data_IF_379466611078
#
_entry.id   IF_379466611078
#
_cell.length_a   1.000
_cell.length_b   1.000
_cell.length_c   1.000
_cell.angle_alpha   90.00
_cell.angle_beta   90.00
_cell.angle_gamma   90.00
#
_symmetry.space_group_name_H-M   'P 1'
#
loop_
_entity.id
_entity.type
_entity.pdbx_description
1 polymer ?
#
# COMPACT_ATOMS: atom_id res chain seq x y z
N UNK A 1 -40.75 -78.01 -74.36
CA UNK A 1 -41.47 -77.07 -73.48
C UNK A 1 -41.82 -75.82 -73.10
N UNK A 2 -42.57 -74.53 -73.11
CA UNK A 2 -41.82 -73.48 -72.79
C UNK A 2 -42.32 -73.44 -71.54
N UNK A 3 -41.75 -72.72 -70.25
CA UNK A 3 -42.23 -72.77 -69.31
C UNK A 3 -41.44 -70.70 -69.23
N UNK A 4 -42.48 -69.70 -68.73
CA UNK A 4 -42.33 -68.21 -69.01
C UNK A 4 -41.75 -67.97 -67.25
N UNK A 5 -40.42 -67.23 -67.12
CA UNK A 5 -40.38 -66.71 -65.68
C UNK A 5 -41.20 -65.37 -65.82
N UNK A 6 -41.65 -65.02 -65.63
CA UNK A 6 -42.39 -63.78 -64.55
C UNK A 6 -41.36 -63.11 -63.73
N UNK A 7 -40.66 -62.05 -64.07
CA UNK A 7 -39.74 -61.16 -63.51
C UNK A 7 -40.76 -60.45 -62.30
N UNK A 8 -40.45 -60.92 -60.79
CA UNK A 8 -41.29 -59.80 -59.48
C UNK A 8 -40.23 -58.49 -59.31
N UNK A 9 -40.11 -57.44 -59.93
CA UNK A 9 -39.51 -56.33 -59.40
C UNK A 9 -39.64 -55.90 -57.92
N UNK A 10 -39.06 -56.00 -56.95
CA UNK A 10 -39.21 -55.81 -55.40
C UNK A 10 -38.74 -54.87 -55.69
N UNK A 11 -39.38 -53.25 -55.24
CA UNK A 11 -38.85 -51.69 -54.72
C UNK A 11 -38.69 -52.14 -53.35
N UNK A 12 -37.82 -52.08 -53.22
CA UNK A 12 -37.25 -51.55 -52.07
C UNK A 12 -37.39 -50.18 -51.40
N UNK A 13 -38.70 -49.56 -50.93
CA UNK A 13 -38.39 -48.06 -50.22
C UNK A 13 -37.58 -48.33 -49.06
N UNK A 14 -36.37 -47.70 -49.16
CA UNK A 14 -35.57 -47.23 -48.18
C UNK A 14 -36.35 -45.98 -47.61
N UNK A 15 -36.87 -45.99 -45.94
CA UNK A 15 -36.90 -44.57 -45.33
C UNK A 15 -35.81 -44.51 -44.37
N UNK A 16 -35.71 -43.55 -44.55
CA UNK A 16 -34.33 -42.61 -44.42
C UNK A 16 -34.57 -41.52 -43.23
N UNK A 17 -34.68 -42.06 -42.19
CA UNK A 17 -34.63 -41.50 -40.93
C UNK A 17 -33.58 -40.38 -40.63
N UNK A 18 -33.72 -39.45 -41.32
CA UNK A 18 -32.96 -37.96 -40.43
C UNK A 18 -32.89 -37.97 -39.47
N UNK A 19 -32.08 -37.97 -38.40
CA UNK A 19 -31.95 -37.60 -37.23
C UNK A 19 -32.12 -36.13 -37.43
N UNK A 20 -33.41 -35.09 -36.45
CA UNK A 20 -33.68 -34.19 -36.40
C UNK A 20 -32.45 -34.02 -35.23
N UNK A 21 -31.53 -33.04 -35.12
CA UNK A 21 -30.63 -32.69 -33.96
C UNK A 21 -31.66 -31.43 -33.92
N UNK A 22 -32.52 -31.59 -32.47
CA UNK A 22 -32.97 -30.25 -32.00
C UNK A 22 -31.79 -29.91 -31.36
N UNK A 23 -31.29 -28.93 -32.13
CA UNK A 23 -30.72 -27.90 -31.44
C UNK A 23 -31.47 -27.04 -30.07
N UNK A 24 -31.29 -27.57 -28.73
CA UNK A 24 -31.58 -26.89 -27.95
C UNK A 24 -30.60 -25.85 -27.50
N UNK A 25 -31.33 -24.71 -28.15
CA UNK A 25 -30.69 -23.19 -28.24
C UNK A 25 -30.95 -23.04 -26.77
N UNK A 26 -29.75 -23.31 -26.05
CA UNK A 26 -29.69 -22.82 -24.36
C UNK A 26 -30.30 -21.28 -24.41
N UNK A 27 -31.50 -20.95 -24.32
CA UNK A 27 -31.25 -19.60 -24.09
C UNK A 27 -31.19 -19.24 -22.61
N UNK A 28 -29.71 -18.79 -23.30
CA UNK A 28 -29.31 -17.96 -21.71
C UNK A 28 -29.91 -17.01 -21.33
N UNK A 29 -31.15 -17.04 -20.41
CA UNK A 29 -31.85 -15.96 -20.29
C UNK A 29 -30.92 -15.32 -19.71
N UNK A 30 -30.50 -14.00 -19.86
CA UNK A 30 -29.07 -13.47 -19.21
C UNK A 30 -30.36 -12.64 -17.93
N UNK A 31 -29.24 -13.79 -16.85
CA UNK A 31 -30.44 -13.09 -15.63
C UNK A 31 -30.37 -11.53 -15.14
N UNK A 32 -31.17 -11.11 -15.04
CA UNK A 32 -31.78 -9.57 -14.78
C UNK A 32 -30.82 -9.36 -13.30
N UNK A 33 -29.59 -8.28 -13.55
CA UNK A 33 -29.23 -8.40 -12.59
C UNK A 33 -28.27 -6.59 -12.60
N UNK A 34 -28.27 -6.04 -11.23
CA UNK A 34 -27.63 -5.05 -11.13
C UNK A 34 -25.97 -4.79 -10.35
N UNK A 35 -25.64 -4.00 -11.31
CA UNK A 35 -23.99 -3.72 -10.23
C UNK A 35 -24.06 -2.39 -9.89
N UNK A 36 -23.89 -2.44 -8.85
CA UNK A 36 -23.26 -0.87 -7.96
C UNK A 36 -21.49 -0.97 -7.31
N UNK A 37 -21.23 0.61 -7.53
CA UNK A 37 -19.50 0.28 -6.83
C UNK A 37 -20.21 0.94 -5.68
N UNK A 38 -19.72 0.27 -4.48
CA UNK A 38 -19.43 0.97 -2.80
C UNK A 38 -18.69 1.45 -2.67
N UNK A 39 -18.26 2.62 -1.63
CA UNK A 39 -16.92 3.76 -1.38
C UNK A 39 -17.17 3.33 0.04
N UNK A 40 -15.94 3.35 0.97
CA UNK A 40 -15.83 3.70 2.43
C UNK A 40 -14.60 4.35 2.58
N UNK A 41 -14.64 4.95 3.63
CA UNK A 41 -13.09 5.46 4.31
C UNK A 41 -13.48 5.35 5.50
N UNK A 42 -12.05 5.01 6.15
CA UNK A 42 -12.07 4.85 7.66
C UNK A 42 -10.67 5.73 7.60
N UNK A 43 -10.61 5.98 8.88
CA UNK A 43 -9.65 7.10 9.82
C UNK A 43 -9.03 6.48 10.99
N UNK A 44 -8.12 6.26 11.00
CA UNK A 44 -6.97 6.00 12.26
C UNK A 44 -5.78 6.94 12.51
N UNK A 45 -5.57 6.90 13.76
CA UNK A 45 -4.45 7.92 14.28
C UNK A 45 -3.19 7.07 13.99
N UNK A 46 -2.20 8.41 13.01
CA UNK A 46 -0.87 8.07 13.14
C UNK A 46 0.02 8.16 14.47
N UNK A 47 0.10 7.01 14.90
CA UNK A 47 0.75 6.75 15.93
C UNK A 47 2.22 6.04 16.14
N UNK A 48 2.88 5.58 14.88
CA UNK A 48 4.14 5.50 14.51
C UNK A 48 4.71 6.41 13.79
N UNK A 49 6.19 6.57 14.31
CA UNK A 49 7.17 7.57 13.84
C UNK A 49 8.39 7.13 12.98
N UNK A 50 8.71 7.38 11.78
CA UNK A 50 9.70 6.93 11.28
C UNK A 50 10.81 7.71 10.35
N UNK A 51 11.94 7.71 11.64
CA UNK A 51 12.64 8.61 10.81
C UNK A 51 14.30 8.20 10.51
N UNK A 52 14.58 8.95 9.24
CA UNK A 52 15.56 8.50 8.46
C UNK A 52 16.85 9.42 9.79
N UNK A 53 17.97 8.41 9.94
CA UNK A 53 19.13 9.06 10.19
C UNK A 53 20.14 8.44 9.76
N UNK A 54 21.15 9.91 9.39
CA UNK A 54 22.34 9.39 8.83
C UNK A 54 23.94 10.05 8.81
N UNK A 55 24.96 9.28 8.99
CA UNK A 55 26.28 9.45 9.52
C UNK A 55 26.61 9.96 7.67
N UNK A 56 27.24 10.97 7.56
CA UNK A 56 28.10 11.59 6.37
C UNK A 56 30.04 12.14 6.21
N UNK A 57 30.72 11.63 6.13
CA UNK A 57 32.04 12.10 6.59
C UNK A 57 32.50 11.86 4.90
N UNK A 58 33.17 12.70 4.38
CA UNK A 58 34.54 12.73 3.66
C UNK A 58 35.59 13.18 4.09
N UNK A 59 36.67 12.82 3.00
CA UNK A 59 38.37 12.72 3.30
C UNK A 59 38.99 12.15 2.51
N UNK A 60 40.58 12.38 2.33
CA UNK A 60 41.02 12.33 1.50
C UNK A 60 41.30 10.32 0.96
N UNK A 61 41.29 9.99 2.13
CA UNK A 61 41.62 8.16 2.40
C UNK A 61 40.26 7.45 2.86
N UNK A 62 39.89 6.83 1.83
CA UNK A 62 38.77 6.02 1.69
C UNK A 62 39.26 5.33 3.10
N UNK A 63 40.18 4.31 3.91
CA UNK A 63 39.71 3.54 4.74
C UNK A 63 39.69 4.07 6.39
N UNK A 64 40.18 5.62 6.21
CA UNK A 64 40.13 6.49 7.40
C UNK A 64 38.60 6.92 7.38
N UNK A 65 37.83 7.48 6.51
CA UNK A 65 36.56 7.83 6.62
C UNK A 65 35.41 6.49 6.67
N UNK A 66 35.89 5.48 6.46
CA UNK A 66 34.97 4.05 6.20
C UNK A 66 35.15 3.84 7.96
N UNK A 67 36.41 4.02 8.66
CA UNK A 67 36.65 3.52 9.82
C UNK A 67 35.80 5.08 10.88
N UNK A 68 36.06 5.73 10.61
CA UNK A 68 35.41 6.98 11.33
C UNK A 68 33.51 6.35 11.09
N UNK A 69 32.98 6.56 10.08
CA UNK A 69 31.77 6.44 10.01
C UNK A 69 31.16 4.85 10.73
N UNK A 70 31.59 4.16 10.75
CA UNK A 70 31.69 2.46 11.68
C UNK A 70 31.76 2.96 13.32
N UNK A 71 32.75 3.40 13.61
CA UNK A 71 32.67 3.76 15.19
C UNK A 71 31.64 4.64 15.30
N UNK A 72 31.35 5.76 14.54
CA UNK A 72 29.98 6.57 14.86
C UNK A 72 28.87 5.92 14.59
N UNK A 73 28.04 4.80 13.61
CA UNK A 73 27.16 4.02 13.90
C UNK A 73 27.57 3.27 14.93
N UNK A 74 28.50 2.67 15.07
CA UNK A 74 28.02 1.87 16.37
C UNK A 74 27.83 2.55 18.12
N UNK A 75 28.40 3.49 17.71
CA UNK A 75 28.44 4.51 18.75
C UNK A 75 26.67 5.05 18.76
N UNK A 76 25.63 5.59 18.09
CA UNK A 76 24.94 5.45 17.71
C UNK A 76 23.61 4.51 17.68
N UNK A 77 24.12 3.70 17.18
CA UNK A 77 23.03 2.30 17.52
C UNK A 77 23.24 1.71 18.74
N UNK A 78 24.54 1.97 19.57
CA UNK A 78 24.64 1.84 21.18
C UNK A 78 23.75 2.46 21.79
N UNK A 79 23.54 3.86 21.39
CA UNK A 79 22.98 4.65 22.35
C UNK A 79 21.46 4.54 22.14
N UNK A 80 21.14 4.28 20.75
CA UNK A 80 19.30 4.06 20.44
C UNK A 80 19.34 3.20 20.95
N UNK A 81 19.79 1.70 20.95
CA UNK A 81 19.41 0.29 22.01
C UNK A 81 19.22 0.81 23.67
N UNK A 82 20.61 1.46 24.02
CA UNK A 82 19.93 1.60 24.95
C UNK A 82 18.75 2.56 25.71
N UNK A 83 18.54 3.28 24.62
CA UNK A 83 17.60 4.29 25.11
C UNK A 83 16.09 3.95 25.31
N UNK A 84 16.41 2.40 24.68
CA UNK A 84 15.17 1.59 24.64
C UNK A 84 13.76 2.57 24.01
N UNK A 85 13.94 3.37 23.05
CA UNK A 85 12.65 4.15 22.53
C UNK A 85 12.59 3.81 21.58
N UNK A 86 12.89 3.21 20.68
CA UNK A 86 13.04 2.72 19.38
C UNK A 86 12.50 1.30 19.28
N UNK A 87 11.26 1.03 18.10
CA UNK A 87 10.40 -0.09 18.09
C UNK A 87 10.87 -1.17 16.78
N UNK A 88 12.05 -0.54 16.27
CA UNK A 88 12.88 -1.22 14.96
C UNK A 88 14.26 0.17 15.07
N UNK A 89 14.80 -0.49 14.76
CA UNK A 89 16.31 -0.05 14.31
C UNK A 89 17.00 -1.01 12.56
N UNK A 90 17.08 -0.79 11.84
CA UNK A 90 17.18 -0.87 10.63
C UNK A 90 18.12 -0.34 9.58
N UNK A 91 19.85 -0.92 9.35
CA UNK A 91 20.33 0.06 8.75
C UNK A 91 19.85 -0.14 7.02
N UNK A 92 19.73 1.42 6.19
CA UNK A 92 19.61 1.12 4.74
C UNK A 92 20.62 0.59 4.14
N UNK A 93 21.44 1.82 4.20
CA UNK A 93 22.75 1.68 3.44
C UNK A 93 24.00 2.07 4.21
N UNK A 94 24.95 1.55 3.69
CA UNK A 94 26.14 1.96 3.61
C UNK A 94 27.26 2.06 2.32
N UNK A 95 27.53 2.97 1.79
CA UNK A 95 28.25 3.02 0.90
C UNK A 95 29.91 4.19 0.93
N UNK A 96 30.47 4.01 0.42
CA UNK A 96 31.83 4.79 0.37
C UNK A 96 32.35 5.14 -1.45
N UNK A 97 32.21 6.23 -1.81
CA UNK A 97 32.33 6.79 -3.05
C UNK A 97 33.26 7.68 -3.22
N UNK A 98 33.74 7.16 -4.16
CA UNK A 98 35.19 8.34 -4.99
C UNK A 98 34.47 9.77 -4.98
N UNK A 99 35.21 10.91 -4.66
CA UNK A 99 34.71 12.29 -5.08
C UNK A 99 35.64 12.60 -6.15
N UNK A 100 35.19 12.74 -7.50
CA UNK A 100 35.85 13.97 -8.46
C UNK A 100 35.26 15.53 -8.77
N UNK A 101 36.61 16.20 -8.87
CA UNK A 101 36.59 17.75 -9.65
C UNK A 101 36.94 17.53 -10.94
N UNK A 102 36.75 18.51 -11.76
CA UNK A 102 37.02 18.74 -13.01
C UNK A 102 37.46 19.90 -13.36
N UNK A 103 38.75 20.28 -12.38
CA UNK A 103 39.32 21.47 -12.98
C UNK A 103 39.97 21.50 -14.13
N UNK A 104 39.42 22.54 -14.89
CA UNK A 104 39.92 22.83 -16.50
C UNK A 104 39.64 21.83 -17.54
N UNK A 105 38.65 20.95 -17.06
CA UNK A 105 38.09 19.90 -18.03
C UNK A 105 38.49 18.87 -17.57
N UNK A 106 39.86 18.37 -16.53
CA UNK A 106 40.21 17.15 -16.43
C UNK A 106 39.83 16.73 -15.44
N UNK A 107 39.47 15.26 -15.18
CA UNK A 107 39.34 14.75 -13.91
C UNK A 107 40.17 14.89 -13.24
N UNK A 108 39.99 14.87 -11.67
CA UNK A 108 40.66 14.95 -10.85
C UNK A 108 40.11 14.50 -9.44
N UNK A 109 40.67 13.30 -8.80
CA UNK A 109 39.97 12.85 -7.52
C UNK A 109 40.38 13.57 -6.41
N UNK A 110 39.30 13.86 -5.50
CA UNK A 110 39.17 15.18 -4.72
C UNK A 110 39.39 14.79 -3.42
N UNK A 111 38.75 13.03 -3.29
CA UNK A 111 39.01 12.57 -1.60
C UNK A 111 37.83 11.27 -1.78
N UNK A 112 37.47 11.17 -1.06
CA UNK A 112 36.05 10.18 -0.48
C UNK A 112 34.74 10.67 0.13
N UNK A 113 33.81 10.11 -0.24
CA UNK A 113 32.74 10.22 0.93
C UNK A 113 32.10 9.32 1.23
N UNK A 114 31.64 8.88 2.94
CA UNK A 114 31.03 8.07 3.12
C UNK A 114 29.92 8.43 3.45
N UNK A 115 28.90 7.03 3.47
CA UNK A 115 26.89 7.34 4.22
C UNK A 115 27.12 6.31 4.47
N UNK A 116 26.44 6.34 6.21
CA UNK A 116 25.81 5.35 6.27
C UNK A 116 24.11 5.56 6.84
N UNK A 117 23.23 5.21 6.50
CA UNK A 117 22.06 5.49 6.81
C UNK A 117 21.39 4.47 8.01
N UNK A 118 20.50 4.87 8.75
CA UNK A 118 19.45 3.87 9.52
C UNK A 118 17.85 4.75 9.34
N UNK A 119 16.81 3.23 9.41
CA UNK A 119 15.35 3.99 9.86
C UNK A 119 15.25 3.59 11.30
N UNK A 120 14.80 4.45 11.93
CA UNK A 120 14.00 4.65 13.43
C UNK A 120 12.66 4.36 12.74
N UNK A 121 11.93 2.92 14.11
CA UNK A 121 10.80 3.23 14.11
C UNK A 121 10.47 3.62 15.90
N UNK A 122 9.43 4.48 15.89
CA UNK A 122 9.57 4.62 17.36
C UNK A 122 8.03 5.03 17.46
N UNK A 123 7.39 5.16 18.68
CA UNK A 123 6.24 6.20 19.05
C UNK A 123 6.51 7.41 18.48
N UNK A 124 5.60 8.38 18.52
CA UNK A 124 5.32 9.44 18.07
C UNK A 124 5.56 10.65 19.42
N UNK A 125 5.38 9.99 20.98
CA UNK A 125 6.25 10.88 22.15
C UNK A 125 7.64 10.50 21.89
N UNK A 126 8.03 9.15 21.91
CA UNK A 126 9.60 9.06 21.57
C UNK A 126 10.49 9.91 20.24
N UNK A 127 9.89 9.97 19.34
CA UNK A 127 10.51 9.78 18.10
C UNK A 127 11.04 11.65 18.15
N UNK A 128 10.84 12.68 18.76
CA UNK A 128 11.61 14.10 19.53
C UNK A 128 13.11 13.45 20.08
N UNK A 129 12.93 12.73 21.24
CA UNK A 129 13.97 12.04 21.75
C UNK A 129 15.15 11.23 20.90
N UNK A 130 14.57 10.72 20.25
CA UNK A 130 15.26 9.77 19.02
C UNK A 130 15.90 10.56 18.17
N UNK A 131 15.98 11.87 17.86
CA UNK A 131 16.34 12.77 16.95
C UNK A 131 17.35 13.55 18.02
N UNK A 132 17.09 14.14 18.92
CA UNK A 132 18.09 14.48 20.11
C UNK A 132 19.14 13.59 20.36
N UNK A 133 18.73 12.31 20.84
CA UNK A 133 19.62 11.60 20.91
C UNK A 133 20.67 11.31 20.14
N UNK A 134 20.09 11.24 18.62
CA UNK A 134 20.90 11.03 17.43
C UNK A 134 21.50 12.06 17.18
N UNK A 135 21.53 13.43 17.21
CA UNK A 135 22.36 14.12 17.03
C UNK A 135 23.71 14.54 18.08
N UNK A 136 23.37 13.98 19.31
CA UNK A 136 24.34 14.12 20.05
C UNK A 136 25.48 12.70 20.00
N UNK A 137 24.80 11.99 19.13
CA UNK A 137 25.98 10.52 19.14
C UNK A 137 26.66 10.74 17.43
N UNK A 138 26.28 12.16 16.67
CA UNK A 138 26.67 11.69 15.90
C UNK A 138 26.30 11.75 14.86
N UNK A 139 25.07 11.54 14.62
CA UNK A 139 24.64 11.87 13.27
C UNK A 139 24.17 13.54 12.85
N UNK A 140 24.54 13.26 11.00
CA UNK A 140 24.52 14.47 10.31
C UNK A 140 23.98 14.95 9.76
N UNK A 141 22.47 14.48 9.37
CA UNK A 141 21.44 14.38 8.66
C UNK A 141 20.40 13.45 8.82
N UNK A 142 19.37 14.14 9.29
CA UNK A 142 18.17 13.72 9.80
C UNK A 142 16.86 13.86 9.25
N UNK A 143 16.22 12.70 8.48
CA UNK A 143 14.93 13.11 7.44
C UNK A 143 13.83 12.49 8.24
N UNK A 144 12.86 13.43 8.33
CA UNK A 144 11.74 13.08 8.87
C UNK A 144 11.38 13.80 10.22
N UNK A 145 10.37 13.33 11.21
CA UNK A 145 9.96 11.55 10.72
C UNK A 145 8.46 12.16 9.98
N UNK A 146 8.73 10.50 9.31
CA UNK A 146 7.34 10.58 8.98
C UNK A 146 6.41 9.27 9.37
N UNK A 147 5.24 9.67 9.55
CA UNK A 147 4.09 9.11 10.38
C UNK A 147 3.16 8.38 9.90
N UNK A 148 2.84 7.37 10.48
CA UNK A 148 2.10 6.57 10.21
C UNK A 148 0.76 6.00 11.08
N UNK A 149 -0.29 5.02 10.59
CA UNK A 149 -0.75 4.35 11.79
C UNK A 149 0.25 2.70 11.98
N UNK A 150 0.09 2.06 12.93
CA UNK A 150 0.49 1.01 13.25
C UNK A 150 0.00 -0.08 11.78
N UNK A 151 1.21 -1.07 11.57
CA UNK A 151 0.52 -2.16 10.83
C UNK A 151 -0.84 -2.70 11.28
N UNK A 152 -0.86 -3.60 12.27
CA UNK A 152 -1.92 -3.67 12.97
C UNK A 152 -3.31 -2.92 12.87
N UNK A 153 -3.14 -1.61 13.15
CA UNK A 153 -4.39 -0.83 13.20
C UNK A 153 -4.80 -0.48 11.64
N UNK A 154 -3.97 -0.57 10.88
CA UNK A 154 -3.74 -0.85 8.99
C UNK A 154 -4.60 -1.55 8.80
N UNK A 155 -3.94 -2.77 9.04
CA UNK A 155 -4.58 -4.30 8.62
C UNK A 155 -6.11 -3.92 9.08
N UNK A 156 -6.47 -3.44 10.53
CA UNK A 156 -7.90 -3.38 11.40
C UNK A 156 -8.59 -3.05 10.31
N UNK A 157 -8.31 -1.66 9.84
CA UNK A 157 -9.09 -0.65 8.87
C UNK A 157 -9.53 -1.40 7.62
N UNK A 158 -8.56 -1.96 7.31
CA UNK A 158 -8.59 -1.89 5.95
C UNK A 158 -9.94 -2.98 5.66
N UNK A 159 -9.65 -3.81 6.54
CA UNK A 159 -10.84 -4.71 6.50
C UNK A 159 -12.87 -4.89 6.96
N UNK A 160 -12.18 -3.38 8.04
CA UNK A 160 -13.27 -2.28 8.06
C UNK A 160 -13.94 -1.39 7.04
N UNK A 161 -13.29 -1.26 6.40
CA UNK A 161 -13.18 0.01 4.58
C UNK A 161 -14.05 -0.90 3.63
N UNK A 162 -13.80 -2.52 3.83
CA UNK A 162 -13.82 -3.67 2.89
C UNK A 162 -15.48 -3.47 3.19
N UNK A 163 -15.11 -3.68 4.60
CA UNK A 163 -16.87 -4.39 5.23
C UNK A 163 -18.13 -2.97 4.61
N UNK A 164 -17.78 -1.75 5.02
CA UNK A 164 -18.31 -0.35 4.77
C UNK A 164 -18.53 -0.01 3.20
N UNK A 165 -17.40 -0.53 2.54
CA UNK A 165 -17.41 -0.64 1.00
C UNK A 165 -18.81 -1.31 0.53
N UNK A 166 -18.74 -2.73 1.00
CA UNK A 166 -19.49 -3.91 0.42
C UNK A 166 -21.04 -3.31 1.29
N UNK A 167 -21.12 -3.00 2.04
CA UNK A 167 -22.60 -2.22 3.12
C UNK A 167 -23.54 -1.58 1.96
N UNK A 168 -22.13 -0.33 1.43
CA UNK A 168 -22.42 0.84 1.02
C UNK A 168 -23.29 0.58 -0.80
N UNK A 169 -22.42 -0.70 -1.90
CA UNK A 169 -22.79 -1.34 -2.46
C UNK A 169 -24.02 -1.79 -2.29
N UNK A 170 -24.34 -2.66 -1.65
CA UNK A 170 -25.55 -3.15 -1.15
C UNK A 170 -27.20 -1.96 -0.84
N UNK A 171 -26.92 -0.86 -0.11
CA UNK A 171 -27.21 -0.12 0.24
C UNK A 171 -27.99 0.56 -1.32
N UNK A 172 -26.59 1.33 -2.38
CA UNK A 172 -27.44 1.41 -3.34
C UNK A 172 -27.84 0.45 -4.31
N UNK A 173 -27.72 -0.97 -4.74
CA UNK A 173 -28.50 -2.03 -5.49
C UNK A 173 -30.13 -1.80 -4.51
N UNK A 174 -30.29 -2.16 -3.67
CA UNK A 174 -31.17 -2.14 -2.68
C UNK A 174 -31.93 -0.75 -3.15
N UNK A 175 -31.72 0.58 -2.76
CA UNK A 175 -32.40 1.87 -3.40
C UNK A 175 -32.42 1.84 -4.50
N UNK A 176 -31.33 1.68 -5.58
CA UNK A 176 -32.11 1.54 -7.16
C UNK A 176 -33.10 1.19 -7.92
N UNK A 177 -33.33 -0.54 -7.07
CA UNK A 177 -34.24 -1.45 -7.44
C UNK A 177 -35.24 -1.38 -6.77
N UNK A 178 -35.90 -0.67 -5.41
CA UNK A 178 -36.93 -0.60 -5.02
C UNK A 178 -37.43 1.20 -5.78
N UNK A 179 -36.45 1.55 -6.35
CA UNK A 179 -37.16 3.30 -7.34
C UNK A 179 -37.73 2.85 -8.51
N UNK A 180 -38.11 1.12 -8.66
CA UNK A 180 -38.54 0.66 -9.82
C UNK A 180 -39.40 -0.52 -9.27
N UNK A 181 -39.52 -0.30 -8.13
CA UNK A 181 -40.65 -1.35 -7.58
C UNK A 181 -39.95 -3.08 -7.62
N UNK A 182 -38.64 -2.99 -7.57
CA UNK A 182 -38.04 -4.51 -7.99
C UNK A 182 -37.35 -4.73 -6.28
N UNK A 183 -36.84 -5.52 -6.16
CA UNK A 183 -36.27 -6.10 -5.05
C UNK A 183 -35.03 -6.87 -5.67
N UNK A 184 -33.70 -7.12 -4.78
CA UNK A 184 -33.11 -7.91 -4.60
C UNK A 184 -32.78 -8.95 -4.18
N UNK A 185 -32.57 -9.98 -4.96
CA UNK A 185 -32.76 -11.74 -4.67
C UNK A 185 -31.72 -12.11 -4.31
N UNK A 186 -30.78 -12.27 -5.07
CA UNK A 186 -28.93 -12.57 -4.49
C UNK A 186 -27.74 -12.00 -4.79
N UNK A 187 -26.61 -12.16 -4.36
CA UNK A 187 -25.33 -11.80 -4.56
C UNK A 187 -24.74 -12.61 -5.29
N UNK A 188 -24.72 -12.27 -6.71
CA UNK A 188 -23.95 -12.72 -7.50
C UNK A 188 -22.05 -13.10 -7.85
N UNK A 189 -22.00 -11.76 -7.69
CA UNK A 189 -20.53 -11.58 -7.06
C UNK A 189 -20.00 -10.55 -6.37
N UNK A 190 -18.68 -10.41 -5.95
CA UNK A 190 -18.28 -9.76 -5.09
C UNK A 190 -16.92 -9.31 -5.79
N UNK A 191 -16.58 -7.93 -5.91
CA UNK A 191 -15.29 -7.81 -6.48
C UNK A 191 -14.69 -6.76 -5.66
N UNK A 192 -13.65 -7.41 -4.73
CA UNK A 192 -13.13 -6.26 -4.22
C UNK A 192 -12.16 -5.41 -5.37
N UNK A 193 -12.12 -3.94 -5.31
CA UNK A 193 -11.59 -2.86 -6.27
C UNK A 193 -9.95 -2.84 -6.08
N UNK A 194 -10.50 -2.09 -4.90
CA UNK A 194 -9.05 -1.85 -4.34
C UNK A 194 -9.49 -1.29 -2.86
N UNK A 195 -8.06 -1.64 -1.98
CA UNK A 195 -7.73 -1.35 -0.80
C UNK A 195 -6.76 -1.19 -0.10
N UNK A 196 -6.84 0.13 0.76
CA UNK A 196 -5.48 0.91 1.04
C UNK A 196 -5.45 2.04 1.82
N UNK A 197 -4.45 2.42 1.77
CA UNK A 197 -3.87 3.78 2.46
C UNK A 197 -4.35 4.83 0.97
N UNK A 198 -5.33 5.96 0.88
CA UNK A 198 -4.60 6.87 -0.07
C UNK A 198 -3.90 8.21 0.42
N UNK A 199 -2.58 8.40 0.36
CA UNK A 199 -1.98 9.65 0.47
C UNK A 199 -2.63 10.53 -0.20
N UNK A 200 -3.81 10.99 0.40
CA UNK A 200 -4.05 12.38 -0.11
C UNK A 200 -3.48 13.28 0.84
N UNK A 201 -2.58 14.42 0.52
CA UNK A 201 -1.53 15.03 0.95
C UNK A 201 -2.80 16.60 1.32
N UNK A 202 -3.90 16.27 2.13
CA UNK A 202 -3.92 17.24 3.14
C UNK A 202 -3.34 17.88 3.58
N UNK A 203 -3.39 19.36 2.89
CA UNK A 203 -2.16 20.33 3.23
C UNK A 203 -2.88 20.45 4.91
N UNK A 204 -1.66 19.86 5.30
CA UNK A 204 -1.07 20.28 7.02
C UNK A 204 -1.44 21.72 7.34
N UNK A 205 -2.62 21.97 7.49
CA UNK A 205 -2.15 23.60 8.09
C UNK A 205 -1.47 23.20 9.34
N UNK A 206 -0.36 23.72 9.15
CA UNK A 206 0.06 23.73 11.01
C UNK A 206 -0.77 25.18 11.46
N UNK A 207 -1.56 24.82 12.65
CA UNK A 207 -1.95 25.81 13.42
C UNK A 207 -0.80 26.43 13.89
N UNK A 208 0.33 27.68 13.58
CA UNK A 208 1.34 27.82 14.23
C UNK A 208 0.17 28.49 15.51
N UNK A 209 0.32 27.66 16.55
CA UNK A 209 -0.01 28.29 17.81
C UNK A 209 1.53 28.88 18.03
N UNK A 210 1.15 30.18 18.42
CA UNK A 210 2.20 31.13 18.59
C UNK A 210 2.25 30.80 20.29
N UNK A 211 2.89 29.90 20.83
CA UNK A 211 3.22 29.59 22.15
C UNK A 211 4.44 30.56 22.64
N UNK A 212 4.36 31.46 23.53
CA UNK A 212 4.68 32.16 24.09
C UNK A 212 6.21 31.45 24.79
N UNK A 213 7.21 32.18 24.12
CA UNK A 213 8.43 31.79 24.95
C UNK A 213 8.69 32.10 26.04
N UNK A 214 8.34 30.99 27.21
CA UNK A 214 8.63 31.47 29.03
C UNK A 214 9.38 29.73 28.88
N UNK A 215 10.55 30.34 29.98
CA UNK A 215 11.39 29.29 30.40
C UNK A 215 11.86 28.26 30.07
N UNK A 216 13.12 28.16 30.01
CA UNK A 216 14.93 27.40 30.11
C UNK A 216 14.18 25.40 30.55
N UNK A 217 13.43 25.02 29.85
CA UNK A 217 13.36 23.12 30.06
C UNK A 217 13.76 22.97 28.86
N UNK A 218 14.49 21.52 28.57
CA UNK A 218 15.31 21.02 27.38
C UNK A 218 14.09 20.78 26.74
N UNK A 219 14.25 21.51 25.74
CA UNK A 219 12.72 21.03 24.89
C UNK A 219 12.76 19.91 23.55
N UNK A 220 12.52 19.02 24.35
CA UNK A 220 12.07 18.27 23.01
C UNK A 220 11.38 18.54 21.83
N UNK A 221 12.04 18.31 20.34
CA UNK A 221 11.22 18.39 19.32
C UNK A 221 9.63 17.64 19.17
N UNK A 222 9.05 18.50 19.23
CA UNK A 222 7.78 18.38 19.35
C UNK A 222 6.91 18.06 18.04
N UNK A 223 6.48 16.37 17.96
CA UNK A 223 6.15 15.88 17.15
C UNK A 223 4.48 15.85 17.52
N UNK A 224 3.75 16.00 16.57
CA UNK A 224 1.75 15.62 16.32
C UNK A 224 1.49 15.00 15.30
N UNK A 225 1.39 13.72 15.94
CA UNK A 225 -0.13 12.76 14.56
C UNK A 225 -1.00 13.88 14.32
N UNK A 226 -1.31 13.21 13.13
CA UNK A 226 -2.41 13.49 12.09
C UNK A 226 -3.32 12.02 12.25
N UNK A 227 -4.03 11.71 11.29
CA UNK A 227 -4.96 10.78 10.60
C UNK A 227 -4.66 10.16 9.25
N UNK A 228 -4.37 8.82 8.92
CA UNK A 228 -4.65 8.29 7.93
C UNK A 228 -5.36 7.66 7.47
N UNK A 229 -5.83 7.76 6.56
CA UNK A 229 -7.20 7.58 5.59
C UNK A 229 -7.16 6.20 4.49
N UNK A 230 -7.79 5.08 5.36
CA UNK A 230 -7.82 3.90 5.15
C UNK A 230 -9.22 4.08 3.94
N UNK A 231 -8.75 4.10 2.57
CA UNK A 231 -10.52 3.79 1.68
C UNK A 231 -10.33 2.72 1.34
N UNK A 232 -11.39 2.09 0.29
CA UNK A 232 -12.07 0.64 0.03
C UNK A 232 -13.27 1.04 -1.25
N UNK A 233 -13.25 0.18 -2.06
CA UNK A 233 -13.98 0.21 -3.64
C UNK A 233 -14.22 -1.04 -3.84
N UNK A 234 -15.50 -1.62 -3.47
CA UNK A 234 -16.30 -2.71 -4.17
C UNK A 234 -16.88 -2.83 -4.86
N UNK A 235 -17.18 -3.69 -5.89
CA UNK A 235 -18.07 -3.96 -7.08
C UNK A 235 -19.00 -4.72 -6.52
N UNK A 236 -20.43 -4.63 -6.45
CA UNK A 236 -21.41 -5.69 -6.30
C UNK A 236 -21.84 -6.36 -7.13
N UNK A 237 -22.53 -7.17 -7.57
CA UNK A 237 -23.48 -8.07 -8.52
C UNK A 237 -24.94 -8.04 -7.67
N UNK A 238 -25.64 -7.78 -8.40
CA UNK A 238 -26.86 -8.36 -7.28
C UNK A 238 -28.15 -8.65 -8.23
N UNK A 239 -28.77 -10.00 -8.16
CA UNK A 239 -29.88 -10.42 -9.02
C UNK A 239 -30.80 -10.23 -8.77
N UNK A 240 -32.20 -9.36 -9.45
CA UNK A 240 -33.62 -9.24 -9.04
C UNK A 240 -34.46 -9.52 -10.13
#
# INVERSE_FOLDING_TARGET
>A
MRVNKKNILVVSLMFSVLPIFANAAETNLKERSIVTTGHAQVFIPETVATTQLAINETGKNADDIQKNVRLKADKLVKALKAAQLATSIETISFSVNPQWSYPNGTAKLDGYSANYSLQVKSSLTDAGKIIDLAMDNGTTTVNGPSLSASDKERSAAELDAVKLATLDAKKQAEASLSALGLHSTQVKQITVVSVGSHNQSQPRYAAMSMAKLDNQSAVTTPIEGGKEAISAEVNLTTGY
#
